data_IF_159022386774
#
_entry.id   IF_159022386774
#
_cell.length_a   1.000
_cell.length_b   1.000
_cell.length_c   1.000
_cell.angle_alpha   90.00
_cell.angle_beta   90.00
_cell.angle_gamma   90.00
#
_symmetry.space_group_name_H-M   'P 1'
#
loop_
_entity.id
_entity.type
_entity.pdbx_description
1 polymer ?
#
# COMPACT_ATOMS: atom_id res chain seq x y z
N UNK A 1 11.29 1.58 -32.41
CA UNK A 1 10.38 2.57 -31.65
C UNK A 1 9.18 2.85 -32.33
N UNK A 2 8.66 2.60 -33.26
CA UNK A 2 7.43 3.18 -33.79
C UNK A 2 6.31 2.06 -33.60
N UNK A 3 7.36 0.57 -33.47
CA UNK A 3 6.05 -0.50 -33.70
C UNK A 3 6.07 -1.23 -31.88
N UNK A 4 6.84 -0.51 -31.17
CA UNK A 4 5.95 -1.04 -29.61
C UNK A 4 5.06 0.53 -29.35
N UNK A 5 4.70 1.25 -30.17
CA UNK A 5 3.63 2.65 -29.98
C UNK A 5 2.36 2.35 -30.84
N UNK A 6 2.59 1.00 -31.45
CA UNK A 6 1.45 0.08 -31.96
C UNK A 6 0.83 -0.22 -31.74
N UNK A 7 1.29 -1.42 -30.92
CA UNK A 7 1.13 -2.56 -29.67
C UNK A 7 -0.15 -1.67 -28.87
N UNK A 8 0.68 -0.75 -28.20
CA UNK A 8 -0.47 0.08 -27.45
C UNK A 8 -1.69 0.53 -27.66
N UNK A 9 -2.01 0.88 -28.82
CA UNK A 9 -3.23 1.13 -29.35
C UNK A 9 -3.92 0.09 -29.47
N UNK A 10 -3.98 -1.20 -29.26
CA UNK A 10 -4.99 -2.38 -29.78
C UNK A 10 -5.57 -2.93 -28.23
N UNK A 11 -5.58 -1.97 -27.32
CA UNK A 11 -6.49 -2.47 -26.29
C UNK A 11 -6.95 -0.93 -25.34
N UNK A 12 -7.34 -0.21 -26.25
CA UNK A 12 -8.50 0.57 -25.41
C UNK A 12 -9.42 0.07 -24.93
N UNK A 13 -9.60 -1.11 -24.29
CA UNK A 13 -11.10 -1.30 -23.80
C UNK A 13 -11.40 -0.06 -23.10
N UNK A 14 -12.64 0.02 -23.56
CA UNK A 14 -13.28 1.48 -22.78
C UNK A 14 -13.80 0.59 -21.38
N UNK A 15 -13.39 1.43 -20.42
CA UNK A 15 -13.53 1.11 -18.64
C UNK A 15 -14.31 0.18 -18.68
N UNK A 16 -14.45 -0.36 -18.51
CA UNK A 16 -15.36 -2.22 -18.28
C UNK A 16 -16.24 -2.11 -16.93
N UNK A 17 -16.99 -1.61 -16.20
CA UNK A 17 -17.49 -1.28 -15.40
C UNK A 17 -17.39 -3.08 -14.49
N UNK A 18 -16.92 -2.61 -13.57
CA UNK A 18 -16.80 -3.96 -12.51
C UNK A 18 -18.10 -4.70 -11.61
N UNK A 19 -18.08 -5.73 -11.91
CA UNK A 19 -19.83 -6.10 -10.82
C UNK A 19 -19.40 -5.35 -9.12
N UNK A 20 -18.46 -5.72 -8.99
CA UNK A 20 -18.19 -4.97 -7.58
C UNK A 20 -18.25 -3.38 -7.24
N UNK A 21 -18.17 -2.73 -8.00
CA UNK A 21 -18.16 -1.28 -8.68
C UNK A 21 -19.53 -0.73 -7.46
N UNK A 22 -20.25 -1.08 -7.98
CA UNK A 22 -21.61 -0.57 -7.67
C UNK A 22 -21.69 -0.92 -5.45
N UNK A 23 -21.42 -2.13 -5.32
CA UNK A 23 -21.29 -2.23 -3.47
C UNK A 23 -19.84 -1.01 -3.09
N UNK A 24 -18.47 -0.76 -3.74
CA UNK A 24 -18.13 -0.13 -3.21
C UNK A 24 -18.47 1.32 -3.64
N UNK A 25 -19.13 1.93 -4.15
CA UNK A 25 -19.83 3.07 -3.98
C UNK A 25 -20.20 3.63 -3.18
N UNK A 26 -21.26 2.25 -2.59
CA UNK A 26 -22.15 2.48 -1.33
C UNK A 26 -21.85 2.42 -0.21
N UNK A 27 -20.62 1.62 0.32
CA UNK A 27 -19.70 1.57 0.99
C UNK A 27 -18.60 3.37 1.47
N UNK A 28 -19.04 3.85 0.52
CA UNK A 28 -17.87 5.09 0.05
C UNK A 28 -18.99 6.23 0.31
N UNK A 29 -20.45 5.81 -0.17
CA UNK A 29 -21.02 7.10 -0.50
C UNK A 29 -21.88 7.40 0.84
N UNK A 30 -21.54 6.88 1.94
CA UNK A 30 -22.40 6.97 3.48
C UNK A 30 -21.46 7.89 4.22
N UNK A 31 -19.63 8.32 3.56
CA UNK A 31 -19.22 9.03 4.85
C UNK A 31 -18.00 10.47 3.52
N UNK A 32 -17.99 11.47 4.45
CA UNK A 32 -17.03 12.31 3.69
C UNK A 32 -16.18 12.11 3.53
N UNK A 33 -15.29 11.15 2.25
CA UNK A 33 -13.88 10.61 1.94
C UNK A 33 -13.74 11.59 1.39
N UNK A 34 -12.16 11.78 1.32
CA UNK A 34 -10.90 12.51 0.58
C UNK A 34 -11.23 11.68 -1.38
N UNK A 35 -11.72 12.48 -1.84
CA UNK A 35 -11.06 11.65 -3.47
C UNK A 35 -10.17 10.81 -3.84
N UNK A 36 -8.91 11.51 -3.27
CA UNK A 36 -7.74 11.00 -3.13
C UNK A 36 -7.69 9.34 -2.14
N UNK A 37 -7.86 9.22 -1.45
CA UNK A 37 -7.99 8.11 -0.82
C UNK A 37 -9.02 6.96 -1.57
N UNK A 38 -10.15 7.73 -2.20
CA UNK A 38 -11.30 6.36 -2.48
C UNK A 38 -10.61 5.93 -3.80
N UNK A 39 -9.73 7.15 -4.69
CA UNK A 39 -9.23 6.32 -6.07
C UNK A 39 -8.04 5.35 -5.77
N UNK A 40 -6.99 5.72 -4.50
CA UNK A 40 -6.33 4.58 -4.09
C UNK A 40 -6.89 3.67 -3.59
N UNK A 41 -7.71 3.30 -2.88
CA UNK A 41 -8.66 2.07 -2.70
C UNK A 41 -9.30 1.44 -3.78
N UNK A 42 -9.78 2.37 -4.64
CA UNK A 42 -10.09 1.65 -6.31
C UNK A 42 -9.38 0.90 -6.95
N UNK A 43 -8.12 1.57 -7.08
CA UNK A 43 -6.78 1.31 -7.60
C UNK A 43 -6.35 -0.38 -7.07
N UNK A 44 -6.46 -0.57 -5.63
CA UNK A 44 -6.32 -1.97 -4.85
C UNK A 44 -7.35 -2.56 -4.95
N UNK A 45 -8.45 -2.18 -4.87
CA UNK A 45 -9.32 -3.30 -5.64
C UNK A 45 -9.02 -4.03 -6.91
N UNK A 46 -8.69 -3.29 -8.03
CA UNK A 46 -8.45 -3.32 -9.06
C UNK A 46 -7.46 -4.68 -9.44
N UNK A 47 -6.39 -4.18 -7.97
CA UNK A 47 -5.43 -5.34 -8.12
C UNK A 47 -5.27 -6.31 -7.73
N UNK A 48 -6.32 -6.40 -6.39
CA UNK A 48 -7.11 -7.61 -5.49
C UNK A 48 -7.98 -8.42 -6.41
N UNK A 49 -8.41 -8.00 -7.55
CA UNK A 49 -9.24 -8.50 -8.84
C UNK A 49 -8.59 -9.58 -9.88
N UNK A 50 -7.57 -9.01 -10.15
CA UNK A 50 -6.70 -9.75 -10.90
C UNK A 50 -5.86 -11.09 -10.37
N UNK A 51 -5.72 -10.43 -8.55
CA UNK A 51 -4.81 -11.63 -7.87
C UNK A 51 -5.62 -11.67 -6.60
N UNK A 52 -6.72 -12.78 -6.41
CA UNK A 52 -7.29 -12.84 -5.24
C UNK A 52 -6.59 -13.16 -4.15
N UNK A 53 -6.66 -13.01 -2.95
CA UNK A 53 -6.35 -13.58 -1.75
C UNK A 53 -7.17 -15.38 -1.71
N UNK A 54 -5.55 -15.98 -1.25
CA UNK A 54 -6.15 -17.26 -1.26
C UNK A 54 -6.80 -17.20 0.37
N UNK A 55 -8.26 -17.28 0.79
CA UNK A 55 -8.87 -17.40 2.04
C UNK A 55 -8.22 -17.89 3.09
N UNK A 56 -7.70 -19.08 2.41
CA UNK A 56 -7.23 -20.15 3.53
C UNK A 56 -5.63 -19.77 3.84
N UNK A 57 -5.36 -19.20 3.51
CA UNK A 57 -3.42 -18.54 3.70
C UNK A 57 -3.31 -17.15 3.79
N UNK A 58 -4.53 -16.41 3.94
CA UNK A 58 -4.70 -14.54 4.24
C UNK A 58 -4.51 -14.41 5.37
N UNK A 59 -3.38 -13.54 5.98
CA UNK A 59 -3.49 -13.09 6.89
C UNK A 59 -4.69 -11.86 7.76
N UNK A 60 -5.08 -12.13 8.45
CA UNK A 60 -6.17 -10.81 9.04
C UNK A 60 -5.62 -9.65 8.27
N UNK A 61 -4.39 -8.79 8.79
CA UNK A 61 -4.07 -7.61 7.92
C UNK A 61 -4.28 -8.22 6.87
N UNK A 62 -4.32 -8.66 5.39
CA UNK A 62 -4.58 -8.76 4.23
C UNK A 62 -5.90 -9.05 4.12
N UNK A 63 -6.84 -9.45 5.01
CA UNK A 63 -8.14 -9.24 4.61
C UNK A 63 -8.61 -8.23 4.86
N UNK A 64 -8.14 -7.63 6.22
CA UNK A 64 -8.61 -6.33 6.64
C UNK A 64 -8.15 -5.14 5.63
N UNK A 65 -7.63 -5.47 4.18
CA UNK A 65 -7.41 -4.60 3.33
C UNK A 65 -8.38 -4.57 2.06
N UNK A 66 -9.75 -5.12 2.44
CA UNK A 66 -10.85 -5.44 1.64
C UNK A 66 -11.88 -4.82 2.48
N UNK A 67 -11.99 -3.49 1.11
CA UNK A 67 -13.21 -2.44 1.65
C UNK A 67 -14.64 -2.89 2.28
N UNK A 68 -15.16 -2.66 3.36
CA UNK A 68 -16.55 -3.35 3.55
C UNK A 68 -16.21 -4.53 4.72
N UNK A 69 -15.24 -5.23 4.78
CA UNK A 69 -15.15 -6.23 5.56
C UNK A 69 -14.72 -6.19 7.01
N UNK A 70 -15.38 -6.43 7.67
CA UNK A 70 -15.22 -6.04 9.19
C UNK A 70 -14.31 -6.86 9.82
N UNK A 71 -13.41 -6.44 11.13
CA UNK A 71 -13.05 -7.37 11.56
C UNK A 71 -13.52 -8.51 12.13
N UNK A 72 -14.33 -8.22 12.78
CA UNK A 72 -15.47 -9.39 13.33
C UNK A 72 -15.42 -10.65 12.13
N UNK A 73 -16.06 -10.38 11.05
CA UNK A 73 -16.24 -10.85 9.89
C UNK A 73 -14.60 -11.73 9.91
N UNK A 74 -13.75 -11.05 9.31
CA UNK A 74 -12.12 -11.77 9.47
C UNK A 74 -11.75 -12.68 10.16
N UNK A 75 -12.39 -12.19 11.39
CA UNK A 75 -12.12 -13.66 12.57
C UNK A 75 -13.12 -14.74 12.61
N UNK A 76 -14.32 -14.71 12.09
CA UNK A 76 -15.34 -15.89 11.92
C UNK A 76 -14.56 -17.00 10.41
N UNK A 77 -14.09 -15.74 9.44
CA UNK A 77 -13.47 -16.57 8.55
C UNK A 77 -12.09 -17.17 9.31
N UNK A 78 -11.16 -16.95 10.16
CA UNK A 78 -10.47 -17.49 11.02
C UNK A 78 -10.71 -18.56 11.36
N UNK A 79 -12.12 -18.50 12.24
CA UNK A 79 -12.37 -19.39 13.10
C UNK A 79 -12.83 -20.57 12.06
N UNK A 80 -13.54 -20.26 11.37
CA UNK A 80 -14.35 -21.18 10.36
C UNK A 80 -13.01 -22.14 9.20
N UNK A 81 -11.82 -21.66 8.78
CA UNK A 81 -10.86 -21.91 8.41
C UNK A 81 -10.32 -23.25 9.44
N UNK A 82 -9.62 -22.40 11.11
CA UNK A 82 -9.37 -23.60 12.10
C UNK A 82 -10.30 -24.68 12.60
N UNK A 83 -11.70 -24.38 12.51
CA UNK A 83 -12.98 -25.37 12.69
C UNK A 83 -12.65 -26.11 12.09
N UNK A 84 -12.73 -25.92 10.59
CA UNK A 84 -12.81 -26.74 9.35
C UNK A 84 -12.06 -27.46 8.55
N UNK A 85 -10.48 -26.87 8.57
CA UNK A 85 -9.33 -27.15 8.11
C UNK A 85 -9.01 -26.56 7.10
N UNK A 86 -10.66 -25.33 6.29
CA UNK A 86 -9.69 -24.86 5.51
C UNK A 86 -11.60 -24.58 4.64
N UNK A 87 -11.21 -23.84 3.70
CA UNK A 87 -12.39 -23.45 2.76
C UNK A 87 -12.02 -24.51 1.51
N UNK A 88 -13.13 -24.88 1.41
CA UNK A 88 -13.18 -26.09 -0.47
C UNK A 88 -13.55 -24.70 -0.99
N UNK A 89 -14.03 -24.11 -1.39
CA UNK A 89 -14.62 -23.09 -1.92
C UNK A 89 -15.20 -21.73 -1.73
N UNK A 90 -15.30 -20.14 -2.73
CA UNK A 90 -15.57 -19.51 -2.04
C UNK A 90 -17.15 -19.03 -1.35
N UNK A 91 -18.05 -20.23 -1.81
CA UNK A 91 -19.44 -20.13 -1.77
C UNK A 91 -19.76 -20.56 -0.59
N UNK A 92 -18.85 -21.10 0.45
CA UNK A 92 -18.77 -21.38 2.14
C UNK A 92 -18.70 -20.21 2.82
N UNK A 93 -18.43 -19.12 2.53
CA UNK A 93 -18.81 -17.90 3.08
C UNK A 93 -20.03 -17.78 3.14
N UNK A 94 -21.01 -18.32 2.76
CA UNK A 94 -22.44 -18.68 3.14
C UNK A 94 -22.93 -18.69 4.47
N UNK A 95 -21.73 -19.80 4.58
CA UNK A 95 -21.79 -20.67 6.42
C UNK A 95 -21.42 -19.43 7.46
N UNK A 96 -21.25 -17.99 7.06
CA UNK A 96 -21.01 -16.63 7.86
C UNK A 96 -21.97 -16.18 8.04
N UNK A 97 -22.93 -15.99 9.08
CA UNK A 97 -24.34 -15.08 9.37
C UNK A 97 -23.98 -13.92 9.23
N UNK A 98 -22.52 -13.46 9.49
CA UNK A 98 -21.96 -12.00 10.10
C UNK A 98 -22.36 -11.70 8.31
N UNK A 99 -21.80 -12.08 7.03
CA UNK A 99 -21.69 -11.95 5.68
C UNK A 99 -22.89 -11.86 5.08
N UNK A 100 -23.48 -11.00 4.77
CA UNK A 100 -24.61 -10.80 4.05
C UNK A 100 -24.76 -11.50 2.38
N UNK A 101 -25.35 -11.90 1.79
CA UNK A 101 -25.52 -12.06 -0.10
C UNK A 101 -24.97 -11.21 -0.80
N UNK A 102 -25.11 -9.71 -0.52
CA UNK A 102 -24.34 -9.10 -1.29
C UNK A 102 -22.93 -8.82 -1.12
N UNK A 103 -22.74 -8.13 0.45
CA UNK A 103 -21.35 -8.60 0.52
C UNK A 103 -20.28 -9.99 0.28
N UNK A 104 -20.92 -11.19 0.10
CA UNK A 104 -20.59 -12.46 -0.32
C UNK A 104 -20.27 -12.12 -1.58
N UNK A 105 -20.95 -11.77 -2.99
CA UNK A 105 -20.77 -11.69 -3.93
C UNK A 105 -19.62 -10.63 -4.12
N UNK A 106 -19.76 -9.38 -3.42
CA UNK A 106 -18.40 -8.57 -3.14
C UNK A 106 -17.11 -9.26 -2.41
N UNK A 107 -17.11 -10.17 -2.06
CA UNK A 107 -16.21 -10.39 -1.39
C UNK A 107 -15.15 -11.66 -2.31
N UNK A 108 -16.56 -12.66 -2.90
CA UNK A 108 -16.09 -13.58 -4.02
C UNK A 108 -15.18 -12.67 -5.17
N UNK A 109 -15.04 -11.64 -5.45
CA UNK A 109 -14.16 -10.99 -6.70
C UNK A 109 -12.55 -10.80 -6.13
N UNK A 110 -12.66 -11.08 -4.70
CA UNK A 110 -11.22 -10.71 -4.06
C UNK A 110 -10.70 -12.30 -3.32
N UNK A 111 -11.48 -12.94 -3.54
CA UNK A 111 -10.87 -14.13 -2.52
C UNK A 111 -10.94 -15.33 -3.47
N UNK A 112 -10.61 -16.11 -2.85
CA UNK A 112 -10.17 -17.78 -3.80
C UNK A 112 -9.85 -19.01 -3.05
N UNK A 113 -10.32 -19.85 -2.94
CA UNK A 113 -10.10 -20.97 -2.26
C UNK A 113 -9.26 -21.92 -2.93
N UNK A 114 -7.95 -21.69 -2.39
CA UNK A 114 -6.99 -22.91 -2.40
C UNK A 114 -6.60 -23.55 -1.09
N UNK A 115 -5.99 -24.76 -1.57
CA UNK A 115 -5.40 -25.73 -1.06
C UNK A 115 -3.66 -24.93 -0.53
N UNK A 116 -3.41 -24.24 1.01
CA UNK A 116 -1.84 -24.42 0.98
C UNK A 116 -1.09 -24.86 1.10
N UNK A 117 -0.02 -24.37 -0.15
CA UNK A 117 1.00 -25.20 -0.30
C UNK A 117 2.21 -25.93 0.88
N UNK A 118 2.28 -26.81 1.24
CA UNK A 118 2.96 -27.28 2.45
C UNK A 118 4.69 -27.36 1.86
N UNK A 119 5.49 -26.47 2.03
CA UNK A 119 7.17 -27.16 1.22
C UNK A 119 7.67 -24.90 1.57
N UNK A 120 9.33 -25.88 1.58
CA UNK A 120 9.99 -24.44 0.73
C UNK A 120 10.09 -24.27 -0.18
N UNK A 121 8.98 -23.18 -0.83
CA UNK A 121 9.00 -22.68 -2.14
C UNK A 121 10.34 -22.47 -2.88
N UNK A 122 11.24 -22.06 -1.91
CA UNK A 122 12.65 -21.57 -2.29
C UNK A 122 13.48 -22.03 -2.48
N UNK A 123 13.52 -23.50 -2.50
CA UNK A 123 14.35 -24.81 -2.96
C UNK A 123 14.28 -24.27 -4.40
N UNK A 124 15.82 -24.91 -4.92
CA UNK A 124 16.51 -24.28 -6.41
C UNK A 124 14.92 -25.30 -7.04
N UNK A 125 14.68 -26.29 -7.09
CA UNK A 125 13.47 -27.37 -7.94
C UNK A 125 12.38 -26.28 -8.63
N UNK A 126 12.15 -25.60 -7.37
CA UNK A 126 10.52 -24.68 -6.97
C UNK A 126 10.85 -23.40 -8.27
N UNK A 127 12.05 -23.03 -7.95
CA UNK A 127 12.63 -21.02 -8.38
C UNK A 127 12.21 -21.49 -9.89
N UNK A 128 12.78 -22.15 -10.56
CA UNK A 128 12.54 -21.66 -11.98
C UNK A 128 10.93 -22.02 -12.41
N UNK A 129 10.22 -22.66 -11.82
CA UNK A 129 8.98 -23.33 -12.34
C UNK A 129 8.04 -21.49 -11.50
N UNK A 130 8.50 -21.39 -10.41
CA UNK A 130 7.65 -19.85 -9.93
C UNK A 130 8.56 -18.75 -10.93
N UNK A 131 9.08 -19.01 -11.13
CA UNK A 131 9.89 -17.50 -12.00
C UNK A 131 8.59 -18.01 -13.67
N UNK A 132 8.74 -18.89 -14.28
CA UNK A 132 7.91 -19.13 -15.59
C UNK A 132 6.28 -18.81 -14.96
N UNK A 133 5.81 -18.89 -13.93
CA UNK A 133 4.09 -19.12 -13.89
C UNK A 133 3.95 -17.56 -13.18
N UNK A 134 4.92 -16.54 -13.44
CA UNK A 134 4.26 -15.20 -12.93
C UNK A 134 3.19 -14.57 -14.08
N UNK A 135 2.33 -14.12 -13.19
CA UNK A 135 1.20 -13.10 -13.74
C UNK A 135 1.90 -11.93 -13.35
N UNK A 136 1.55 -10.73 -14.04
CA UNK A 136 1.72 -9.70 -14.89
C UNK A 136 0.55 -8.40 -15.32
N UNK A 137 0.32 -7.22 -14.58
CA UNK A 137 -0.63 -6.41 -14.69
C UNK A 137 0.10 -4.96 -15.65
N UNK A 138 -0.29 -4.32 -16.35
CA UNK A 138 -0.26 -3.05 -16.69
C UNK A 138 -1.16 -1.89 -16.89
N UNK A 139 -1.73 -1.10 -16.38
CA UNK A 139 -2.37 -0.08 -15.85
C UNK A 139 -1.76 1.38 -16.34
N UNK A 140 -2.16 1.68 -17.05
CA UNK A 140 -1.95 3.32 -17.80
C UNK A 140 -2.89 3.72 -17.58
N UNK A 141 -3.12 5.14 -17.20
CA UNK A 141 -4.46 5.97 -16.91
C UNK A 141 -3.99 7.14 -17.08
N UNK A 142 -4.96 7.88 -17.65
CA UNK A 142 -5.27 9.56 -18.21
C UNK A 142 -6.38 9.88 -17.23
N UNK A 143 -5.97 10.77 -16.99
CA UNK A 143 -7.38 11.59 -16.27
C UNK A 143 -7.54 13.14 -17.76
N UNK A 144 -8.33 13.74 -18.01
CA UNK A 144 -8.86 14.40 -18.94
C UNK A 144 -9.54 15.25 -18.40
N UNK A 145 -9.48 16.54 -17.86
CA UNK A 145 -10.43 17.08 -17.42
C UNK A 145 -10.95 18.33 -18.83
N UNK A 146 -12.52 18.09 -18.47
CA UNK A 146 -12.97 19.11 -19.24
C UNK A 146 -13.52 20.13 -19.15
N UNK A 147 -12.60 20.70 -18.35
CA UNK A 147 -12.38 22.11 -17.52
C UNK A 147 -11.00 22.59 -17.84
N UNK A 148 -10.60 24.04 -17.43
CA UNK A 148 -9.36 24.52 -17.53
C UNK A 148 -9.28 25.18 -15.74
N UNK A 149 -8.52 24.65 -14.86
CA UNK A 149 -8.11 25.67 -13.78
C UNK A 149 -7.59 26.61 -14.26
N UNK A 150 -7.83 27.48 -12.94
CA UNK A 150 -6.81 28.87 -12.85
C UNK A 150 -4.99 28.77 -13.36
N UNK A 151 -4.33 28.07 -12.50
CA UNK A 151 -3.25 27.52 -12.74
C UNK A 151 -2.79 27.08 -14.19
N UNK A 152 -3.91 25.96 -14.94
CA UNK A 152 -3.78 25.78 -16.21
C UNK A 152 -3.50 26.89 -17.57
N UNK A 153 -3.97 27.99 -17.16
CA UNK A 153 -4.38 29.35 -17.60
C UNK A 153 -2.77 30.45 -17.25
N UNK A 154 -2.17 30.15 -15.76
CA UNK A 154 -1.21 31.35 -15.45
C UNK A 154 -0.11 30.79 -15.51
N UNK A 155 -0.15 30.03 -15.02
CA UNK A 155 0.97 29.42 -14.58
C UNK A 155 2.15 28.01 -13.94
N UNK A 156 1.44 27.33 -14.51
CA UNK A 156 1.51 25.72 -14.43
C UNK A 156 2.29 25.28 -15.76
N UNK A 157 3.85 25.07 -15.12
CA UNK A 157 4.81 24.71 -16.57
C UNK A 157 4.43 23.08 -16.86
N UNK A 158 3.55 22.08 -16.57
CA UNK A 158 2.90 21.17 -17.26
C UNK A 158 1.69 21.34 -17.92
N UNK A 159 1.00 19.92 -18.33
CA UNK A 159 -0.49 20.14 -19.07
C UNK A 159 -1.27 20.02 -18.37
N UNK A 160 -2.55 20.05 -18.44
CA UNK A 160 -3.54 20.15 -17.71
C UNK A 160 -4.27 18.20 -17.43
N UNK A 161 -3.28 17.44 -18.21
CA UNK A 161 -3.47 16.01 -18.16
C UNK A 161 -2.95 15.36 -17.01
N UNK A 162 -3.79 14.50 -16.20
CA UNK A 162 -2.86 13.51 -15.05
C UNK A 162 -2.56 12.49 -15.82
N UNK A 163 -1.65 11.58 -15.34
CA UNK A 163 -0.99 10.45 -16.16
C UNK A 163 -0.56 9.58 -15.17
N UNK A 164 -0.55 8.41 -15.46
CA UNK A 164 -0.44 7.14 -14.23
C UNK A 164 0.00 5.85 -14.85
N UNK A 165 1.40 4.86 -14.69
CA UNK A 165 1.17 3.89 -14.91
C UNK A 165 1.99 2.76 -13.95
N UNK A 166 1.19 1.77 -13.68
CA UNK A 166 1.30 0.97 -13.20
C UNK A 166 1.42 -0.45 -13.76
N UNK A 167 2.76 -0.86 -13.31
CA UNK A 167 3.42 -2.14 -13.73
C UNK A 167 3.37 -3.32 -11.89
N UNK A 168 2.11 -4.07 -12.02
CA UNK A 168 2.35 -5.18 -11.03
C UNK A 168 2.11 -6.30 -11.24
N UNK A 169 3.27 -7.28 -10.88
CA UNK A 169 3.31 -8.56 -10.98
C UNK A 169 3.40 -9.69 -9.41
N UNK A 170 3.10 -10.66 -9.71
CA UNK A 170 3.61 -11.43 -8.82
C UNK A 170 3.77 -12.85 -9.20
N UNK A 171 4.77 -13.67 -8.40
CA UNK A 171 5.65 -15.10 -9.30
C UNK A 171 5.17 -15.63 -7.92
N UNK A 172 3.81 -16.63 -8.05
CA UNK A 172 3.24 -17.05 -6.71
C UNK A 172 2.92 -16.28 -5.69
N UNK A 173 2.45 -16.58 -4.87
CA UNK A 173 1.91 -16.22 -3.92
C UNK A 173 2.99 -15.06 -2.82
N UNK A 174 4.01 -15.63 -3.18
CA UNK A 174 5.58 -15.15 -2.00
C UNK A 174 6.17 -14.21 -2.39
N UNK A 175 6.16 -13.60 -4.23
CA UNK A 175 6.89 -12.87 -4.59
C UNK A 175 6.07 -11.98 -5.11
N UNK A 176 5.75 -10.49 -4.71
CA UNK A 176 5.13 -9.66 -5.64
C UNK A 176 5.72 -8.35 -5.93
N UNK A 177 5.68 -7.70 -7.12
CA UNK A 177 6.50 -6.42 -6.83
C UNK A 177 6.07 -5.13 -7.65
N UNK A 178 6.07 -4.21 -7.70
CA UNK A 178 5.48 -2.82 -8.27
C UNK A 178 6.68 -2.12 -8.79
N UNK A 179 6.66 -1.47 -10.27
CA UNK A 179 6.91 -0.02 -11.07
C UNK A 179 5.50 0.87 -10.97
N UNK A 180 5.77 1.91 -10.43
CA UNK A 180 4.91 2.60 -10.22
C UNK A 180 5.35 3.90 -11.11
N UNK A 181 4.77 4.51 -12.13
CA UNK A 181 4.89 5.89 -12.16
C UNK A 181 3.64 7.27 -12.73
N UNK A 182 3.89 8.10 -11.87
CA UNK A 182 2.61 8.59 -11.96
C UNK A 182 3.38 10.94 -11.91
N UNK A 183 2.21 11.02 -12.68
CA UNK A 183 1.96 12.83 -13.15
C UNK A 183 0.91 13.40 -12.91
N UNK A 184 0.97 14.59 -11.76
CA UNK A 184 -0.43 14.82 -11.57
C UNK A 184 -0.36 15.97 -12.64
N UNK A 185 -1.92 16.56 -12.91
CA UNK A 185 -2.23 17.68 -13.60
C UNK A 185 -1.69 19.15 -13.09
N UNK A 186 -0.82 19.99 -14.18
CA UNK A 186 0.20 20.59 -13.93
C UNK A 186 1.25 20.76 -13.66
N UNK A 187 2.21 19.35 -13.86
CA UNK A 187 3.35 18.80 -13.43
C UNK A 187 4.34 18.92 -14.74
N UNK A 188 5.52 19.35 -14.88
CA UNK A 188 6.52 19.18 -16.10
C UNK A 188 6.51 18.15 -16.42
N UNK A 189 6.27 17.48 -17.47
CA UNK A 189 7.00 16.54 -18.28
C UNK A 189 7.64 16.36 -19.26
N UNK A 190 9.16 15.47 -19.06
CA UNK A 190 10.21 15.35 -19.64
C UNK A 190 10.95 17.00 -19.79
N UNK A 191 10.82 18.03 -18.86
CA UNK A 191 11.13 19.24 -18.46
C UNK A 191 10.67 19.56 -17.22
N UNK A 192 11.89 21.02 -17.47
CA UNK A 192 11.54 21.60 -15.72
C UNK A 192 11.98 20.92 -14.88
N UNK A 193 12.90 19.99 -14.73
CA UNK A 193 13.22 19.90 -13.42
C UNK A 193 13.02 17.85 -13.86
N UNK A 194 11.99 17.47 -13.81
CA UNK A 194 11.27 16.23 -14.54
C UNK A 194 11.76 15.46 -15.69
N UNK A 195 13.11 15.79 -15.97
CA UNK A 195 14.18 15.23 -17.09
C UNK A 195 13.68 14.07 -17.47
N UNK A 196 13.45 13.23 -16.62
CA UNK A 196 13.84 11.82 -16.69
C UNK A 196 12.00 11.34 -16.92
N UNK A 197 11.25 11.69 -17.50
CA UNK A 197 9.87 11.82 -17.31
C UNK A 197 8.92 12.64 -16.55
N UNK A 198 7.83 11.67 -15.50
CA UNK A 198 7.16 11.71 -14.92
C UNK A 198 7.59 12.09 -13.35
N UNK A 199 6.85 12.66 -12.71
CA UNK A 199 7.23 13.47 -11.68
C UNK A 199 7.52 12.47 -10.70
N UNK A 200 6.91 11.36 -10.19
CA UNK A 200 6.91 10.29 -9.50
C UNK A 200 7.20 9.18 -10.16
N UNK A 201 7.96 8.51 -9.07
CA UNK A 201 8.30 6.67 -9.54
C UNK A 201 8.11 6.28 -8.38
N UNK A 202 7.95 5.15 -8.30
CA UNK A 202 7.97 3.90 -7.23
C UNK A 202 8.35 2.74 -7.71
N UNK A 203 9.16 2.31 -6.99
CA UNK A 203 9.26 0.51 -7.03
C UNK A 203 9.55 -0.23 -5.62
N UNK A 204 8.97 -1.21 -5.72
CA UNK A 204 9.00 -2.28 -4.46
C UNK A 204 9.07 -3.78 -4.89
N UNK A 205 9.81 -4.53 -4.56
CA UNK A 205 9.46 -5.96 -4.43
C UNK A 205 9.32 -6.64 -2.84
N UNK A 206 8.56 -7.52 -2.66
CA UNK A 206 8.09 -8.18 -1.28
C UNK A 206 8.42 -9.40 -1.68
N UNK A 207 8.81 -10.21 -0.77
CA UNK A 207 8.94 -11.53 -0.60
C UNK A 207 8.23 -12.50 0.81
N UNK A 208 7.83 -13.17 0.62
CA UNK A 208 6.98 -14.04 1.77
C UNK A 208 7.47 -15.74 2.09
N UNK A 209 7.31 -15.69 3.37
CA UNK A 209 7.64 -17.00 3.45
C UNK A 209 9.18 -18.03 3.40
N UNK A 210 10.15 -16.88 3.58
CA UNK A 210 11.23 -17.20 3.45
C UNK A 210 12.17 -17.85 4.71
N UNK A 211 11.11 -18.91 4.84
CA UNK A 211 11.40 -19.51 6.23
C UNK A 211 11.17 -19.15 7.78
N UNK A 212 11.91 -18.60 8.12
CA UNK A 212 11.51 -17.68 9.80
C UNK A 212 11.24 -16.45 8.99
N UNK A 213 11.69 -16.02 7.99
CA UNK A 213 11.12 -14.19 7.41
C UNK A 213 9.74 -14.12 6.61
N UNK A 214 8.51 -13.63 7.75
CA UNK A 214 7.51 -13.90 7.05
C UNK A 214 7.09 -13.12 5.87
N UNK A 215 8.37 -11.90 6.17
CA UNK A 215 8.24 -10.84 5.05
C UNK A 215 9.71 -10.12 4.65
N UNK A 216 9.78 -9.85 3.63
CA UNK A 216 10.94 -9.16 2.95
C UNK A 216 10.61 -8.10 2.33
N UNK A 217 10.50 -6.67 2.33
CA UNK A 217 10.27 -5.88 1.69
C UNK A 217 11.43 -4.95 1.41
N UNK A 218 11.83 -4.70 -0.51
CA UNK A 218 12.56 -3.49 -1.00
C UNK A 218 12.17 -2.68 -0.79
N UNK A 219 12.50 -1.75 -1.46
CA UNK A 219 12.18 -0.29 -2.17
C UNK A 219 11.09 0.42 -1.24
N UNK A 220 9.98 1.19 -1.84
CA UNK A 220 8.89 1.95 -1.43
C UNK A 220 8.09 1.19 -0.71
N UNK A 221 7.50 1.92 0.51
CA UNK A 221 6.41 0.94 1.75
C UNK A 221 5.79 1.13 2.75
N UNK A 222 5.08 1.02 2.80
CA UNK A 222 4.25 1.49 4.31
C UNK A 222 4.72 0.42 5.28
N UNK A 223 4.92 1.24 6.81
CA UNK A 223 4.42 0.19 8.16
C UNK A 223 3.44 0.61 9.06
N UNK A 224 3.10 -0.28 9.52
CA UNK A 224 2.11 -0.08 10.94
C UNK A 224 2.76 -0.48 11.64
N UNK A 225 3.11 -0.10 12.88
CA UNK A 225 3.34 -0.83 13.75
C UNK A 225 2.66 -1.21 15.37
N UNK A 226 2.37 -2.25 15.54
CA UNK A 226 1.33 -2.42 16.52
C UNK A 226 0.11 -1.48 16.32
N UNK A 227 -0.57 -1.22 17.73
CA UNK A 227 -1.60 -0.16 17.58
C UNK A 227 -1.10 1.19 16.63
N UNK A 228 -0.31 1.57 15.89
CA UNK A 228 -0.27 2.40 15.06
C UNK A 228 -0.19 3.90 15.61
N UNK A 229 0.42 4.28 16.91
CA UNK A 229 0.35 5.35 17.60
C UNK A 229 1.96 5.39 17.05
N UNK A 230 2.62 4.84 16.96
CA UNK A 230 4.61 5.45 16.51
C UNK A 230 4.31 5.70 15.34
N UNK A 231 3.99 4.96 14.32
CA UNK A 231 4.61 4.17 13.15
C UNK A 231 2.70 3.63 12.52
N UNK A 232 2.42 4.35 11.45
CA UNK A 232 1.39 4.53 11.20
C UNK A 232 1.26 4.68 9.46
N UNK A 233 1.44 4.14 8.55
CA UNK A 233 1.76 4.33 6.97
C UNK A 233 0.51 4.38 6.31
N UNK A 234 -0.84 4.32 7.13
CA UNK A 234 -2.13 4.64 6.58
C UNK A 234 -2.71 3.25 5.77
N UNK A 235 -2.65 2.51 6.47
CA UNK A 235 -3.37 1.49 5.78
C UNK A 235 -5.30 1.08 5.89
N UNK A 236 -5.78 2.38 6.31
CA UNK A 236 -7.40 2.22 6.80
C UNK A 236 -8.33 2.45 5.46
N UNK A 237 -9.06 2.14 5.11
CA UNK A 237 -10.06 2.48 4.32
C UNK A 237 -11.20 3.24 4.91
N UNK A 238 -11.40 4.40 5.57
CA UNK A 238 -12.18 4.91 6.32
C UNK A 238 -11.93 4.88 7.62
N UNK A 239 -12.75 6.03 8.35
CA UNK A 239 -12.82 6.14 10.06
C UNK A 239 -13.33 5.25 10.73
N UNK A 240 -14.49 4.33 10.13
CA UNK A 240 -15.04 3.60 10.89
C UNK A 240 -14.05 2.03 11.10
N UNK A 241 -13.29 1.92 9.43
CA UNK A 241 -12.28 0.50 9.57
C UNK A 241 -10.89 0.83 11.02
N UNK A 242 -10.78 2.47 10.35
CA UNK A 242 -9.96 2.45 11.18
C UNK A 242 -9.92 2.93 12.32
N UNK A 243 -11.45 3.29 13.49
CA UNK A 243 -11.66 2.88 14.64
C UNK A 243 -11.99 1.52 15.21
N UNK A 244 -12.13 0.61 13.87
CA UNK A 244 -12.89 -0.83 14.52
C UNK A 244 -10.95 -1.85 14.51
N UNK A 245 -9.89 -1.31 13.65
CA UNK A 245 -8.76 -1.45 13.44
C UNK A 245 -7.60 -1.43 14.91
N UNK A 246 -8.02 -0.17 15.27
CA UNK A 246 -7.32 0.04 16.13
C UNK A 246 -7.28 -0.08 17.61
N UNK A 247 -8.12 -1.31 17.16
CA UNK A 247 -8.50 -2.28 18.90
C UNK A 247 -7.55 -3.47 19.10
N UNK A 248 -6.86 -3.68 18.01
CA UNK A 248 -5.70 -4.46 18.18
C UNK A 248 -4.29 -4.30 17.75
N UNK A 249 -3.10 -4.50 18.10
CA UNK A 249 -1.78 -4.67 18.27
C UNK A 249 -2.11 -5.39 16.59
N UNK A 250 -1.66 -4.24 15.50
CA UNK A 250 -1.06 -5.64 14.06
C UNK A 250 -0.17 -4.76 13.81
N UNK A 251 1.19 -5.64 13.38
CA UNK A 251 2.08 -5.34 12.62
C UNK A 251 1.84 -5.31 10.91
N UNK A 252 2.48 -4.58 10.29
CA UNK A 252 1.99 -4.88 8.83
C UNK A 252 3.15 -3.94 7.95
N UNK A 253 3.81 -4.64 7.11
CA UNK A 253 5.11 -4.09 6.16
C UNK A 253 4.10 -4.42 4.71
N UNK A 254 3.20 -3.45 4.22
CA UNK A 254 3.14 -4.03 2.47
C UNK A 254 3.54 -2.44 1.39
N UNK A 255 4.25 -3.11 0.53
CA UNK A 255 4.65 -2.38 -0.90
C UNK A 255 3.86 -0.81 -1.06
N UNK A 256 4.25 0.08 -1.59
CA UNK A 256 3.57 1.31 -1.52
C UNK A 256 3.03 1.32 -3.21
N UNK A 257 1.81 0.61 -3.20
CA UNK A 257 1.50 0.40 -5.02
C UNK A 257 0.67 1.42 -5.11
N UNK A 258 0.43 2.55 -4.55
CA UNK A 258 0.18 4.20 -4.81
C UNK A 258 0.62 5.38 -5.94
N UNK A 259 0.03 5.87 -6.47
CA UNK A 259 0.61 6.70 -7.49
C UNK A 259 0.81 8.24 -6.74
N UNK A 260 0.34 8.23 -5.44
CA UNK A 260 1.11 9.29 -4.69
C UNK A 260 1.80 9.88 -3.90
N UNK A 261 2.85 10.55 -4.04
CA UNK A 261 4.38 10.55 -3.77
C UNK A 261 4.12 11.24 -2.04
N UNK A 262 3.48 10.59 -0.99
CA UNK A 262 2.80 10.66 0.17
C UNK A 262 3.09 9.97 1.11
N UNK A 263 3.22 9.89 2.11
CA UNK A 263 3.51 9.19 3.08
C UNK A 263 4.11 7.77 3.06
N UNK A 264 4.95 7.71 2.22
CA UNK A 264 5.61 6.22 2.37
C UNK A 264 7.30 6.18 2.48
N UNK A 265 7.87 4.90 3.12
CA UNK A 265 9.11 5.05 3.59
C UNK A 265 10.02 4.21 2.37
N UNK A 266 11.40 4.41 2.24
CA UNK A 266 12.23 3.65 1.33
C UNK A 266 13.18 3.14 1.87
N UNK A 267 13.68 2.00 1.78
CA UNK A 267 14.40 1.46 2.09
C UNK A 267 14.31 -0.15 1.86
N UNK A 268 14.36 -0.43 2.87
CA UNK A 268 14.02 -2.60 3.77
C UNK A 268 13.10 -2.42 4.95
N UNK A 269 12.49 -3.43 4.75
CA UNK A 269 11.48 -3.38 5.88
C UNK A 269 11.08 -5.46 5.95
N UNK A 270 11.57 -5.85 7.11
CA UNK A 270 11.19 -7.30 7.33
C UNK A 270 10.76 -7.80 8.57
N UNK A 271 9.51 -8.79 8.56
CA UNK A 271 9.29 -9.27 9.56
C UNK A 271 9.42 -10.81 9.84
N UNK A 272 10.22 -11.37 11.41
CA UNK A 272 10.79 -12.06 11.57
C UNK A 272 10.19 -12.90 12.43
N UNK A 273 9.96 -14.39 12.53
CA UNK A 273 9.35 -15.20 13.53
C UNK A 273 10.74 -15.54 14.29
N UNK A 274 10.78 -15.23 15.53
CA UNK A 274 12.18 -15.44 16.44
C UNK A 274 11.46 -16.80 17.31
N UNK A 275 10.37 -17.21 17.35
CA UNK A 275 10.20 -18.15 18.51
C UNK A 275 10.75 -19.19 18.12
N UNK A 276 10.12 -20.64 18.64
CA UNK A 276 10.34 -21.95 18.13
C UNK A 276 9.30 -22.73 17.40
N UNK A 277 9.17 -23.30 16.62
CA UNK A 277 8.33 -23.55 15.56
C UNK A 277 7.05 -24.77 16.03
N UNK A 278 6.08 -24.67 16.54
CA UNK A 278 5.33 -25.45 17.23
C UNK A 278 5.08 -24.89 18.84
N UNK A 279 5.60 -24.15 19.26
CA UNK A 279 5.71 -23.61 20.38
C UNK A 279 4.41 -22.56 20.47
N UNK A 280 4.08 -22.57 22.00
CA UNK A 280 2.75 -21.75 22.30
C UNK A 280 3.31 -20.30 22.38
N UNK A 281 4.22 -20.11 22.58
CA UNK A 281 4.77 -19.40 22.92
C UNK A 281 5.35 -18.40 21.60
N UNK A 282 4.41 -17.38 20.91
CA UNK A 282 5.23 -16.86 19.75
C UNK A 282 5.36 -15.11 19.86
N UNK A 283 6.81 -15.52 19.00
CA UNK A 283 7.71 -14.03 19.12
C UNK A 283 8.03 -13.64 17.60
N UNK A 284 7.71 -12.86 17.30
CA UNK A 284 8.14 -12.12 16.55
C UNK A 284 8.63 -10.30 16.54
N UNK A 285 9.93 -10.40 15.13
CA UNK A 285 10.56 -9.49 15.61
C UNK A 285 10.39 -9.07 13.73
N UNK A 286 9.81 -7.03 14.05
CA UNK A 286 9.42 -6.54 12.40
C UNK A 286 10.25 -5.36 12.80
N UNK A 287 11.32 -5.08 11.65
CA UNK A 287 11.91 -4.01 11.48
C UNK A 287 12.51 -3.32 9.95
N UNK A 288 12.46 -1.91 9.98
CA UNK A 288 12.53 -1.46 9.04
C UNK A 288 13.64 -0.33 9.12
N UNK A 289 14.44 -0.15 7.92
CA UNK A 289 14.98 1.35 7.57
C UNK A 289 14.72 2.03 6.34
N UNK A 290 14.46 3.53 6.47
CA UNK A 290 13.68 3.92 5.15
C UNK A 290 15.01 5.30 5.04
N UNK A 291 15.19 5.30 3.78
CA UNK A 291 16.40 6.96 3.72
C UNK A 291 15.35 7.46 2.17
N UNK A 292 14.96 8.63 2.47
CA UNK A 292 14.45 9.24 1.71
C UNK A 292 14.51 10.58 1.19
N UNK A 293 14.52 11.36 0.28
CA UNK A 293 14.14 12.70 0.20
C UNK A 293 12.87 13.05 0.32
N UNK A 294 12.69 14.24 0.72
CA UNK A 294 11.31 14.69 1.10
C UNK A 294 11.08 16.11 0.94
N UNK A 295 9.86 17.00 0.47
CA UNK A 295 9.58 18.13 0.23
C UNK A 295 9.55 18.95 1.58
N UNK A 296 9.95 20.20 1.76
CA UNK A 296 10.38 20.97 2.36
C UNK A 296 10.57 22.20 2.76
N UNK A 297 9.79 23.74 2.96
CA UNK A 297 9.83 24.72 3.07
C UNK A 297 10.96 24.85 3.74
N UNK A 298 12.41 26.02 3.59
CA UNK A 298 13.11 26.17 4.25
C UNK A 298 13.28 27.66 4.36
N UNK A 299 13.88 27.59 5.51
CA UNK A 299 13.63 29.38 6.36
C UNK A 299 15.24 30.13 5.45
N UNK A 300 15.52 31.48 5.74
CA UNK A 300 17.14 31.59 4.85
C UNK A 300 18.06 31.05 5.62
N UNK A 301 18.04 30.46 6.76
CA UNK A 301 19.11 30.13 7.24
C UNK A 301 18.84 28.53 6.85
N UNK A 302 18.19 28.04 5.69
CA UNK A 302 18.51 26.48 4.82
C UNK A 302 18.20 25.61 6.25
N UNK A 303 17.04 25.95 7.25
CA UNK A 303 16.41 25.19 8.21
C UNK A 303 14.99 24.52 7.87
N UNK A 304 14.75 23.55 8.11
CA UNK A 304 13.07 22.86 7.69
C UNK A 304 12.25 23.86 8.63
N UNK A 305 11.19 24.43 7.87
CA UNK A 305 10.27 25.17 8.64
C UNK A 305 8.59 24.29 8.77
N UNK A 306 8.78 24.13 7.06
CA UNK A 306 7.76 22.58 7.43
C UNK A 306 7.91 21.88 6.39
N UNK A 307 7.53 20.64 6.73
CA UNK A 307 7.76 19.30 5.66
C UNK A 307 6.30 19.16 5.27
N UNK A 308 6.59 19.34 3.69
CA UNK A 308 5.17 19.21 2.77
C UNK A 308 4.81 17.84 2.50
N UNK A 309 3.51 17.67 2.45
CA UNK A 309 3.08 16.17 2.12
C UNK A 309 2.19 16.43 1.33
N UNK A 310 1.58 17.45 0.35
CA UNK A 310 1.14 16.93 -0.85
C UNK A 310 1.60 16.82 -1.71
N UNK A 311 3.10 16.07 -2.26
CA UNK A 311 3.53 15.90 -3.50
C UNK A 311 2.97 16.35 -4.62
N UNK A 312 2.72 17.41 -4.22
CA UNK A 312 2.42 18.22 -6.09
C UNK A 312 3.68 19.62 -6.55
N UNK A 313 4.15 19.22 -7.58
CA UNK A 313 5.12 20.29 -8.01
C UNK A 313 4.79 20.83 -9.32
N UNK A 314 3.39 21.36 -9.07
CA UNK A 314 3.10 22.39 -10.22
C UNK A 314 3.39 23.62 -10.53
N UNK A 315 3.74 24.25 -9.61
CA UNK A 315 4.59 25.69 -9.38
C UNK A 315 5.97 25.61 -9.16
N UNK A 316 6.31 26.83 -9.76
CA UNK A 316 8.25 26.99 -9.16
C UNK A 316 8.38 26.90 -7.71
N UNK A 317 7.26 27.88 -7.14
CA UNK A 317 7.61 27.56 -5.09
C UNK A 317 7.46 25.79 -5.15
N UNK A 318 6.35 24.92 -5.86
CA UNK A 318 6.46 23.78 -5.30
C UNK A 318 7.11 22.82 -5.72
N UNK A 319 8.04 23.65 -7.05
CA UNK A 319 9.30 22.29 -7.41
C UNK A 319 10.62 22.97 -6.70
N UNK A 320 10.70 24.16 -5.95
CA UNK A 320 11.52 24.57 -5.59
C UNK A 320 12.12 23.83 -3.91
N UNK A 321 11.02 23.15 -3.46
CA UNK A 321 10.37 22.52 -2.45
C UNK A 321 10.97 21.09 -2.74
N UNK A 322 10.99 20.67 -3.71
CA UNK A 322 11.13 18.78 -4.46
C UNK A 322 12.21 18.64 -3.60
N UNK A 323 12.18 17.68 -2.84
CA UNK A 323 13.48 16.35 -2.72
C UNK A 323 14.45 17.30 -2.16
N UNK A 324 14.52 18.41 -1.14
CA UNK A 324 15.70 19.38 -0.72
C UNK A 324 16.10 18.95 0.32
N UNK A 325 15.24 18.41 0.97
CA UNK A 325 15.54 17.58 2.68
C UNK A 325 15.70 16.02 2.74
N UNK A 326 16.74 15.55 3.09
CA UNK A 326 16.91 14.03 3.19
C UNK A 326 16.35 13.43 4.78
N UNK A 327 15.70 12.82 4.87
CA UNK A 327 15.15 12.22 5.99
C UNK A 327 15.75 10.48 6.08
N UNK A 328 15.69 10.20 6.88
CA UNK A 328 16.16 8.59 7.40
C UNK A 328 15.70 8.44 9.13
N UNK A 329 14.58 7.27 8.36
CA UNK A 329 13.70 6.65 9.93
C UNK A 329 13.77 5.16 9.57
N UNK A 330 14.32 4.99 10.87
CA UNK A 330 14.56 3.06 11.13
C UNK A 330 13.48 3.07 13.02
N UNK A 331 13.11 1.65 12.53
CA UNK A 331 12.32 1.67 13.66
C UNK A 331 12.17 -0.01 13.67
N UNK A 332 11.77 -0.81 15.01
CA UNK A 332 11.64 -1.92 15.57
C UNK A 332 10.28 -2.48 16.35
N UNK A 333 9.52 -2.96 15.67
CA UNK A 333 8.46 -3.71 16.89
C UNK A 333 8.81 -5.25 17.44
N UNK A 334 8.64 -5.55 18.75
CA UNK A 334 8.98 -6.89 18.78
C UNK A 334 7.62 -7.00 19.88
N UNK A 335 6.91 -8.70 18.99
CA UNK A 335 5.97 -8.92 19.26
C UNK A 335 5.63 -10.33 20.64
N UNK A 336 5.19 -10.13 21.55
CA UNK A 336 4.87 -11.89 21.84
C UNK A 336 2.84 -12.15 22.26
N UNK A 337 3.43 -13.43 22.00
CA UNK A 337 1.76 -14.29 22.01
C UNK A 337 1.90 -15.11 22.82
N UNK A 338 0.93 -15.30 23.31
CA UNK A 338 0.84 -16.56 24.82
C UNK A 338 -0.69 -16.82 25.30
N UNK A 339 -1.62 -17.50 24.18
CA UNK A 339 -2.87 -17.85 24.63
C UNK A 339 -3.68 -16.84 24.39
N UNK A 340 -4.38 -15.85 25.32
CA UNK A 340 -5.18 -14.52 25.03
C UNK A 340 -4.13 -13.75 25.24
N UNK A 341 -2.90 -13.69 25.92
CA UNK A 341 -2.38 -12.89 25.81
C UNK A 341 -1.56 -12.06 24.90
N UNK A 342 -1.31 -10.82 24.99
CA UNK A 342 -0.52 -10.34 23.58
C UNK A 342 0.60 -8.73 24.40
N UNK A 343 1.29 -9.00 24.16
CA UNK A 343 2.45 -7.73 24.33
C UNK A 343 3.22 -7.74 23.35
N UNK A 344 3.91 -6.46 23.48
CA UNK A 344 4.74 -5.78 22.07
C UNK A 344 4.93 -4.34 22.68
N UNK A 345 6.13 -4.21 21.97
CA UNK A 345 7.03 -2.69 21.95
C UNK A 345 7.64 -2.11 20.98
N UNK A 346 7.00 -0.77 20.67
CA UNK A 346 7.46 -0.50 19.74
C UNK A 346 8.35 0.63 19.54
N UNK A 347 9.74 1.06 19.29
CA UNK A 347 10.79 1.67 19.32
C UNK A 347 11.01 3.11 17.34
N UNK A 348 11.30 3.87 17.44
CA UNK A 348 11.58 4.39 15.98
C UNK A 348 12.43 5.26 16.16
N UNK A 349 13.36 5.61 15.15
CA UNK A 349 14.13 7.12 15.05
C UNK A 349 14.03 7.40 14.09
N UNK A 350 13.99 9.23 14.06
CA UNK A 350 13.79 9.83 12.94
C UNK A 350 15.29 10.92 13.11
N UNK A 351 15.32 10.88 11.90
CA UNK A 351 17.11 11.84 11.51
C UNK A 351 16.78 12.78 10.69
N UNK A 352 16.96 13.87 10.22
CA UNK A 352 17.01 14.68 8.96
C UNK A 352 18.53 15.26 9.47
N UNK A 353 18.61 15.44 7.56
CA UNK A 353 20.13 16.34 7.49
C UNK A 353 19.82 17.97 7.30
N UNK A 354 18.97 18.22 7.74
CA UNK A 354 18.88 19.76 8.43
C UNK A 354 18.29 19.95 9.63
N UNK A 355 18.33 20.63 10.05
CA UNK A 355 17.97 21.41 11.83
C UNK A 355 16.48 21.47 11.27
N UNK A 356 15.51 21.47 12.51
CA UNK A 356 14.41 21.18 12.28
C UNK A 356 13.68 22.80 13.37
N UNK A 357 13.10 23.83 12.38
CA UNK A 357 12.92 25.09 12.78
C UNK A 357 11.37 25.39 12.82
N UNK A 358 10.62 24.97 12.99
CA UNK A 358 9.19 25.34 13.11
C UNK A 358 8.83 26.38 13.84
N UNK A 359 8.28 26.97 12.45
CA UNK A 359 7.31 28.82 13.09
C UNK A 359 6.07 27.99 14.52
N UNK A 360 6.55 28.35 15.74
CA UNK A 360 5.67 27.70 16.90
C UNK A 360 5.31 29.69 17.55
N UNK A 361 4.06 29.25 17.71
CA UNK A 361 3.98 30.85 19.05
C UNK A 361 3.53 30.09 20.47
N UNK A 362 3.47 28.62 20.30
CA UNK A 362 3.65 28.29 21.41
C UNK A 362 4.87 27.76 22.35
N UNK A 363 4.73 27.69 23.54
CA UNK A 363 6.37 27.52 24.10
C UNK A 363 6.86 25.83 24.31
N UNK A 364 5.41 25.60 24.35
CA UNK A 364 5.21 24.32 24.48
C UNK A 364 5.57 23.04 23.11
N UNK A 365 5.39 23.55 21.98
CA UNK A 365 5.73 22.94 20.48
C UNK A 365 6.69 23.53 19.98
N UNK A 366 8.41 24.06 20.57
CA UNK A 366 9.51 23.86 20.61
C UNK A 366 10.63 22.95 20.61
#
# INVERSE_FOLDING_TARGET
>A
MLALLTMCFAFVQAQQKHDWEDYFYDIYGLDDYDETQMAEDYDRLCELETSPLNINDATLDQMMDIPGLTLDQAEQIFIYRDRYGGFLSIEELSMLPSIDARQRVFLSHFFQARPVEKGKWYAKENLASILRAGHGEVLATAGIPFYSRKGDREGYPGDKYKYGVKLMGKFSDHIKYGLIGAQDAGEPLFKDGNKYGMDYYSFFVNVNGLGRIKSLLLGRYRVKMGLGLVQNGNFSFGKQIMLASMSRPTTRIAGHSTRSDANYLQGIASTIDIGKEGSKHKWELSAFYSYRYIDATLNDSGQVKTIVKSGYHRTVSEMQKKYNTAEANTGAHISYDYGSWHAGMTGTYDWFNRDLSPMTTTPFRR
#
